data_IF_726610033425
#
_entry.id   IF_726610033425
#
_cell.length_a   1.000
_cell.length_b   1.000
_cell.length_c   1.000
_cell.angle_alpha   90.00
_cell.angle_beta   90.00
_cell.angle_gamma   90.00
#
_symmetry.space_group_name_H-M   'P 1'
#
loop_
_entity.id
_entity.type
_entity.pdbx_description
1 polymer ?
#
# COMPACT_ATOMS: atom_id res chain seq x y z
N UNK A 1 19.68 24.72 17.13
CA UNK A 1 19.58 23.34 17.73
C UNK A 1 17.87 23.26 18.69
N UNK A 2 16.56 22.85 17.93
CA UNK A 2 15.73 22.41 18.46
C UNK A 2 15.61 20.81 18.78
N UNK A 3 15.70 20.38 20.37
CA UNK A 3 15.29 19.24 20.78
C UNK A 3 13.99 18.75 20.61
N UNK A 4 14.05 17.86 19.70
CA UNK A 4 12.76 16.62 19.38
C UNK A 4 12.27 16.16 20.49
N UNK A 5 11.07 16.01 21.34
CA UNK A 5 11.17 15.26 22.22
C UNK A 5 10.88 14.42 21.75
N UNK A 6 11.37 12.88 21.99
CA UNK A 6 11.40 11.91 22.04
C UNK A 6 10.26 11.35 22.87
N UNK A 7 8.62 11.46 22.30
CA UNK A 7 7.58 10.83 22.90
C UNK A 7 8.09 9.15 22.60
N UNK A 8 8.28 8.87 23.74
CA UNK A 8 8.55 7.15 23.56
C UNK A 8 6.80 6.37 23.32
N UNK A 9 6.68 5.16 23.16
CA UNK A 9 5.76 3.88 23.57
C UNK A 9 4.43 4.07 22.80
N UNK A 10 2.92 5.11 22.51
CA UNK A 10 1.59 4.61 22.53
C UNK A 10 1.00 5.11 21.17
N UNK A 11 1.15 5.99 20.60
CA UNK A 11 0.28 7.07 19.52
C UNK A 11 0.85 7.81 18.81
N UNK A 12 2.11 6.77 17.62
CA UNK A 12 2.73 7.87 16.87
C UNK A 12 2.20 8.85 15.54
N UNK A 13 1.20 9.53 15.95
CA UNK A 13 0.20 10.02 14.86
C UNK A 13 1.39 11.08 14.32
N UNK A 14 2.71 11.18 14.44
CA UNK A 14 3.66 12.54 13.76
C UNK A 14 4.79 12.10 12.61
N UNK A 15 4.75 13.37 11.72
CA UNK A 15 5.17 12.93 10.77
C UNK A 15 4.46 12.38 9.59
N UNK A 16 5.24 11.37 8.96
CA UNK A 16 4.41 10.64 7.83
C UNK A 16 3.19 9.90 8.39
N UNK A 17 3.31 9.60 9.13
CA UNK A 17 2.09 8.77 9.60
C UNK A 17 0.77 9.25 9.96
N UNK A 18 0.45 10.49 9.90
CA UNK A 18 -0.54 11.29 9.75
C UNK A 18 -1.27 11.64 8.81
N UNK A 19 -0.73 11.47 7.38
CA UNK A 19 -0.95 11.74 6.18
C UNK A 19 -1.15 10.20 5.88
N UNK A 20 -0.48 9.45 5.97
CA UNK A 20 -0.95 7.71 6.03
C UNK A 20 -2.08 6.95 6.68
N UNK A 21 -2.25 7.68 7.70
CA UNK A 21 -3.56 6.83 8.51
C UNK A 21 -4.85 7.90 7.79
N UNK A 22 -4.60 9.23 7.37
CA UNK A 22 -5.62 9.84 6.62
C UNK A 22 -5.98 8.94 5.58
N UNK A 23 -5.28 8.93 4.59
CA UNK A 23 -5.18 8.32 3.22
C UNK A 23 -6.16 6.90 3.33
N UNK A 24 -5.42 5.98 3.98
CA UNK A 24 -5.87 4.39 4.76
C UNK A 24 -7.37 5.17 5.02
N UNK A 25 -7.52 5.91 5.77
CA UNK A 25 -9.49 5.79 5.88
C UNK A 25 -9.92 6.41 4.85
N UNK A 26 -9.68 7.23 4.12
CA UNK A 26 -10.30 7.56 2.98
C UNK A 26 -10.24 6.54 1.49
N UNK A 27 -9.32 5.76 1.48
CA UNK A 27 -9.46 4.46 0.94
C UNK A 27 -10.72 3.43 1.31
N UNK A 28 -10.47 3.39 2.18
CA UNK A 28 -11.95 2.72 3.18
C UNK A 28 -13.50 3.06 2.94
N UNK A 29 -13.12 4.42 2.71
CA UNK A 29 -14.23 5.37 2.61
C UNK A 29 -14.75 5.74 1.36
N UNK A 30 -14.12 5.14 0.31
CA UNK A 30 -14.51 5.16 -0.62
C UNK A 30 -14.25 6.72 -1.61
N UNK A 31 -13.01 6.99 -1.00
CA UNK A 31 -13.36 8.41 -1.24
C UNK A 31 -11.83 8.56 -2.16
N UNK A 32 -11.41 8.40 -3.53
CA UNK A 32 -10.19 7.46 -3.79
C UNK A 32 -9.28 9.29 -4.12
N UNK A 33 -9.83 10.45 -4.45
CA UNK A 33 -8.97 11.28 -4.66
C UNK A 33 -8.39 12.13 -3.18
N UNK A 34 -9.59 11.86 -2.12
CA UNK A 34 -8.68 12.61 -0.70
C UNK A 34 -7.53 11.56 -0.26
N UNK A 35 -7.87 10.52 -0.88
CA UNK A 35 -7.08 9.00 -0.39
C UNK A 35 -5.88 9.46 -1.09
N UNK A 36 -5.22 9.46 -2.15
CA UNK A 36 -4.33 9.74 -3.33
C UNK A 36 -3.77 11.13 -2.59
N UNK A 37 -4.60 12.04 -2.46
CA UNK A 37 -3.86 13.02 -1.95
C UNK A 37 -3.23 13.55 -0.58
N UNK A 38 -3.52 12.05 0.27
CA UNK A 38 -2.82 12.07 1.47
C UNK A 38 -2.26 11.00 1.33
N UNK A 39 -1.99 9.92 0.65
CA UNK A 39 -0.88 8.85 0.46
C UNK A 39 0.08 9.61 -0.10
N UNK A 40 -0.08 10.79 -1.53
CA UNK A 40 1.08 11.06 -1.88
C UNK A 40 2.03 12.06 -1.08
N UNK A 41 1.37 12.85 -0.29
CA UNK A 41 1.65 13.59 0.77
C UNK A 41 2.47 12.39 2.09
N UNK A 42 2.31 11.56 2.32
CA UNK A 42 3.04 10.56 3.29
C UNK A 42 4.03 10.25 2.30
N UNK A 43 4.32 10.01 0.79
CA UNK A 43 5.26 9.19 0.15
C UNK A 43 6.34 10.41 -0.30
N UNK A 44 5.95 11.94 0.44
CA UNK A 44 6.77 13.41 -0.13
C UNK A 44 7.43 13.75 1.49
N UNK A 45 7.19 12.72 2.34
CA UNK A 45 7.93 12.70 3.40
C UNK A 45 9.17 11.48 3.65
N UNK A 46 10.11 11.43 4.49
CA UNK A 46 11.23 10.74 5.01
C UNK A 46 10.02 9.11 5.67
N UNK A 47 10.44 8.06 5.22
CA UNK A 47 9.70 7.22 5.74
C UNK A 47 9.99 6.22 5.70
N UNK A 48 9.76 5.03 7.10
CA UNK A 48 10.41 3.49 6.54
C UNK A 48 9.86 3.38 5.29
N UNK A 49 10.37 2.03 5.10
CA UNK A 49 10.15 0.78 3.86
C UNK A 49 9.16 0.16 4.19
N UNK A 50 9.01 -0.31 5.21
CA UNK A 50 7.35 -0.51 5.87
C UNK A 50 5.65 0.42 5.15
N UNK A 51 6.25 1.23 6.02
CA UNK A 51 5.51 2.78 6.07
C UNK A 51 5.21 2.87 4.33
N UNK A 52 6.51 3.16 3.67
CA UNK A 52 6.09 3.46 1.99
C UNK A 52 5.54 2.27 1.24
N UNK A 53 5.74 1.06 1.20
CA UNK A 53 5.05 -0.04 1.31
C UNK A 53 3.79 -0.22 1.40
N UNK A 54 3.56 -0.11 2.62
CA UNK A 54 1.93 0.24 3.44
C UNK A 54 1.18 1.16 2.04
N UNK A 55 1.75 2.96 2.31
CA UNK A 55 1.32 3.30 1.56
C UNK A 55 0.90 3.69 -0.58
N UNK A 56 2.14 2.77 -0.84
CA UNK A 56 1.90 2.04 -2.10
C UNK A 56 0.99 0.90 -2.20
N UNK A 57 0.68 0.03 -1.73
CA UNK A 57 -0.73 -0.73 -1.51
C UNK A 57 -1.81 -0.24 -1.42
N UNK A 58 -2.06 1.12 -0.41
CA UNK A 58 -3.45 1.81 -0.39
C UNK A 58 -3.25 2.49 -1.94
N UNK A 59 -2.44 3.00 -2.45
CA UNK A 59 -2.58 4.15 -4.02
C UNK A 59 -2.89 2.92 -4.99
N UNK A 60 -2.37 1.53 -4.56
CA UNK A 60 -2.70 0.37 -5.67
C UNK A 60 -4.56 0.12 -5.47
N UNK A 61 -5.20 0.23 -4.10
CA UNK A 61 -5.95 0.00 -4.14
C UNK A 61 -7.40 1.22 -4.81
N UNK A 62 -6.27 2.47 -4.78
CA UNK A 62 -6.89 3.90 -5.30
C UNK A 62 -7.36 3.62 -6.67
N UNK A 63 -6.14 2.65 -7.49
CA UNK A 63 -5.96 2.54 -8.93
C UNK A 63 -7.39 1.50 -9.06
N UNK A 64 -7.60 0.72 -8.56
CA UNK A 64 -8.72 -0.36 -8.50
C UNK A 64 -10.08 0.27 -7.81
N UNK A 65 -10.27 1.27 -6.97
CA UNK A 65 -11.48 2.30 -7.04
C UNK A 65 -11.70 2.75 -8.19
N UNK A 66 -10.61 3.83 -8.91
CA UNK A 66 -11.27 4.25 -10.38
C UNK A 66 -11.22 3.34 -11.24
N UNK A 67 -10.67 1.91 -11.36
CA UNK A 67 -10.78 1.31 -12.49
C UNK A 67 -9.54 1.54 -13.22
N UNK A 68 -8.44 2.59 -12.53
CA UNK A 68 -6.92 2.55 -13.03
C UNK A 68 -6.25 1.73 -12.99
N UNK A 69 -5.93 0.34 -14.14
CA UNK A 69 -5.29 -0.76 -14.30
C UNK A 69 -3.65 -0.24 -14.11
N UNK A 70 -3.08 1.18 -14.54
CA UNK A 70 -2.09 1.37 -14.59
C UNK A 70 -1.70 2.18 -13.30
N UNK A 71 -2.81 2.44 -12.54
CA UNK A 71 -2.10 3.39 -11.33
C UNK A 71 -1.84 2.18 -10.53
N UNK A 72 -3.17 0.65 -10.53
CA UNK A 72 -2.98 -0.08 -9.69
C UNK A 72 -1.39 -1.43 -9.87
N UNK A 73 -1.48 -1.38 -11.02
CA UNK A 73 -0.48 -2.03 -11.76
C UNK A 73 1.13 -1.71 -10.93
N UNK A 74 1.05 -0.49 -10.92
CA UNK A 74 2.89 0.28 -11.08
C UNK A 74 2.88 0.28 -9.77
N UNK A 75 1.80 0.64 -8.73
CA UNK A 75 1.92 0.97 -7.30
C UNK A 75 1.75 -0.96 -6.50
N UNK A 76 1.06 -1.59 -7.29
CA UNK A 76 1.05 -2.76 -6.53
C UNK A 76 2.69 -3.73 -6.83
N UNK A 77 3.33 -3.22 -7.93
CA UNK A 77 4.51 -3.86 -8.51
C UNK A 77 5.58 -3.43 -7.15
N UNK A 78 5.40 -1.96 -7.53
CA UNK A 78 6.10 -1.00 -6.45
C UNK A 78 6.35 -1.97 -4.72
N UNK A 79 5.31 -2.05 -4.47
CA UNK A 79 5.26 -2.70 -3.22
C UNK A 79 5.40 -3.99 -2.69
N UNK A 80 5.20 -5.01 -3.89
CA UNK A 80 5.77 -6.27 -3.64
C UNK A 80 7.39 -5.99 -3.87
N UNK A 81 8.38 -5.04 -4.19
CA UNK A 81 9.26 -5.09 -4.40
C UNK A 81 10.20 -5.33 -2.90
N UNK A 82 8.85 -4.18 -2.12
CA UNK A 82 9.16 -4.08 -0.78
C UNK A 82 8.54 -5.13 0.79
N UNK A 83 8.28 -5.97 0.41
CA UNK A 83 7.63 -7.31 1.02
C UNK A 83 8.97 -7.55 1.43
N UNK A 84 9.73 -8.21 0.23
CA UNK A 84 11.26 -9.08 1.05
C UNK A 84 12.20 -7.89 1.76
N UNK A 85 12.24 -6.79 0.74
CA UNK A 85 13.12 -5.76 1.37
C UNK A 85 13.04 -5.47 3.18
N UNK A 86 11.68 -5.46 3.56
CA UNK A 86 10.89 -4.90 4.71
C UNK A 86 10.89 -5.68 5.92
N UNK A 87 10.50 -7.29 5.60
CA UNK A 87 10.69 -8.44 6.19
C UNK A 87 9.21 -8.17 7.07
N UNK A 88 7.94 -7.19 6.45
CA UNK A 88 7.13 -7.37 6.58
C UNK A 88 6.18 -7.67 6.78
N UNK A 89 5.62 -9.25 6.87
CA UNK A 89 4.08 -9.52 6.37
C UNK A 89 2.70 -8.22 6.73
N UNK A 90 2.64 -7.27 7.04
CA UNK A 90 1.53 -6.35 6.80
C UNK A 90 2.08 -5.99 5.08
N UNK A 91 2.48 -5.60 4.19
CA UNK A 91 2.75 -5.03 2.98
C UNK A 91 2.24 -6.57 2.52
N UNK A 92 2.19 -7.92 2.56
CA UNK A 92 1.78 -8.81 2.08
C UNK A 92 0.67 -8.53 2.32
N UNK A 93 -0.41 -9.31 3.63
CA UNK A 93 -1.29 -9.03 3.80
C UNK A 93 -2.29 -8.05 3.24
N UNK A 94 -1.88 -6.76 3.27
CA UNK A 94 -2.32 -5.55 2.29
C UNK A 94 -2.60 -5.68 0.50
N UNK A 95 -1.92 -6.63 0.34
CA UNK A 95 -1.81 -7.02 -0.99
C UNK A 95 -2.50 -7.71 -1.32
N UNK A 96 -2.73 -8.82 -0.59
CA UNK A 96 -3.63 -9.85 -0.37
C UNK A 96 -5.26 -9.35 -0.44
N UNK A 97 -5.70 -7.87 0.23
CA UNK A 97 -6.33 -6.97 -0.23
C UNK A 97 -6.67 -6.36 -1.21
N UNK A 98 -5.82 -6.23 -1.81
CA UNK A 98 -5.63 -5.76 -3.13
C UNK A 98 -6.42 -6.74 -3.89
N UNK A 99 -5.90 -7.93 -3.86
CA UNK A 99 -5.99 -9.39 -4.80
C UNK A 99 -7.62 -9.22 -4.84
N UNK A 100 -7.85 -10.00 -3.63
CA UNK A 100 -9.41 -9.10 -3.46
C UNK A 100 -10.54 -8.20 -4.22
N UNK A 101 -10.00 -7.33 -3.55
CA UNK A 101 -10.61 -5.99 -4.46
C UNK A 101 -11.09 -5.68 -6.08
N UNK A 102 -9.76 -6.70 -6.52
CA UNK A 102 -9.59 -7.08 -8.43
C UNK A 102 -11.35 -7.34 -8.75
N UNK A 103 -12.15 -6.25 -9.40
CA UNK A 103 -13.18 -7.05 -10.32
C UNK A 103 -13.12 -7.85 -10.93
N UNK A 104 -14.78 -8.98 -10.78
CA UNK A 104 -14.10 -10.20 -11.48
C UNK A 104 -14.29 -9.90 -12.69
N UNK A 105 -14.48 -8.74 -13.68
CA UNK A 105 -13.88 -8.03 -14.91
C UNK A 105 -12.59 -8.32 -15.47
N UNK A 106 -11.65 -8.39 -14.22
CA UNK A 106 -10.46 -8.14 -14.36
C UNK A 106 -9.95 -9.89 -15.55
N UNK A 107 -10.66 -10.79 -15.62
CA UNK A 107 -10.79 -11.95 -16.25
C UNK A 107 -10.14 -11.41 -17.90
N UNK A 108 -10.69 -10.43 -18.31
CA UNK A 108 -10.27 -9.60 -19.56
C UNK A 108 -8.86 -9.27 -19.98
N UNK A 109 -8.39 -7.94 -18.92
CA UNK A 109 -7.25 -7.54 -18.39
C UNK A 109 -6.11 -8.60 -18.34
N UNK A 110 -5.47 -8.41 -19.18
CA UNK A 110 -4.20 -9.43 -19.35
C UNK A 110 -2.84 -8.98 -18.04
N UNK A 111 -2.76 -7.57 -17.67
CA UNK A 111 -2.07 -6.83 -16.38
C UNK A 111 -2.45 -7.29 -15.17
N UNK A 112 -4.08 -7.04 -15.45
CA UNK A 112 -4.52 -7.51 -13.64
C UNK A 112 -5.02 -8.97 -13.87
N UNK A 113 -4.61 -9.70 -14.48
CA UNK A 113 -4.82 -11.22 -14.72
C UNK A 113 -3.11 -11.56 -14.03
N UNK A 114 -2.40 -10.97 -14.44
CA UNK A 114 -0.59 -11.18 -14.24
C UNK A 114 -0.55 -10.74 -12.91
N UNK A 115 -0.97 -9.20 -12.47
CA UNK A 115 -0.83 -9.19 -11.38
C UNK A 115 -1.27 -9.74 -10.21
N UNK A 116 -2.40 -10.39 -10.35
CA UNK A 116 -3.02 -10.93 -9.39
C UNK A 116 -2.25 -12.51 -9.42
N UNK A 117 -1.68 -12.96 -9.94
CA UNK A 117 -0.78 -14.18 -10.01
C UNK A 117 0.06 -13.66 -9.40
N UNK A 118 1.32 -12.87 -9.69
CA UNK A 118 2.17 -12.24 -9.27
C UNK A 118 2.22 -12.03 -7.98
N UNK A 119 1.18 -11.10 -6.97
CA UNK A 119 0.35 -10.86 -5.86
C UNK A 119 0.56 -12.22 -5.42
N UNK A 120 -0.30 -13.64 -5.75
CA UNK A 120 -0.20 -14.49 -5.12
C UNK A 120 1.20 -15.58 -4.98
N UNK A 121 1.98 -14.99 -5.62
CA UNK A 121 3.27 -15.93 -5.59
C UNK A 121 4.02 -15.06 -4.28
N UNK A 122 3.83 -13.65 -4.68
CA UNK A 122 5.05 -13.11 -3.54
C UNK A 122 4.38 -13.13 -2.04
N UNK A 123 2.97 -13.62 -2.14
CA UNK A 123 2.20 -13.99 -0.61
C UNK A 123 2.39 -15.65 -0.34
N UNK A 124 3.09 -16.30 -1.30
CA UNK A 124 3.86 -17.74 -0.84
C UNK A 124 4.90 -17.84 -0.44
N UNK A 125 5.72 -17.27 -1.12
CA UNK A 125 7.17 -16.80 -0.46
C UNK A 125 7.62 -16.66 0.90
N UNK A 126 6.41 -14.95 1.06
CA UNK A 126 6.76 -15.00 2.40
C UNK A 126 5.71 -15.79 3.73
N UNK A 127 5.21 -16.56 3.39
CA UNK A 127 5.09 -18.12 4.66
C UNK A 127 5.96 -19.01 4.34
N UNK A 128 6.62 -19.01 3.61
CA UNK A 128 7.71 -20.18 3.64
C UNK A 128 8.86 -19.54 4.19
N UNK A 129 8.95 -18.17 4.28
CA UNK A 129 10.43 -17.41 5.39
C UNK A 129 9.65 -17.43 6.41
N UNK A 130 9.13 -18.12 7.29
CA UNK A 130 8.40 -18.14 8.62
C UNK A 130 8.12 -19.35 8.70
#
# INVERSE_FOLDING_TARGET
MGRESQTGGWLRFDGPRLPEQRGTCYTQLGKPDLAEMSLQQALSLPVSLRLRGSVLVDLANVGVMRRDVEQTVNYATAAMELTGQSGSGVIARKLAGVNRQLPAAHRRDARLLRLSEDISACLAIERSSL
#
